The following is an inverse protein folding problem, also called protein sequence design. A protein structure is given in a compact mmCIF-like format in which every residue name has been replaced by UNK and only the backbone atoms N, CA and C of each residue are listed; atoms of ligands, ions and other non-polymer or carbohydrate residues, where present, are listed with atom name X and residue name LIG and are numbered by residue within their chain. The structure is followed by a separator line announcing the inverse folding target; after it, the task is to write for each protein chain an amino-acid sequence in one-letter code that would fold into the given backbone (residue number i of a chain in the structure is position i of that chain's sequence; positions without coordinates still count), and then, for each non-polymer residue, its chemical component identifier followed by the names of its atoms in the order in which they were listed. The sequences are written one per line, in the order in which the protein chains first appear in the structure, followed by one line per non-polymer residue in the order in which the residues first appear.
data_IF_596757316525
#
_entry.id   IF_596757316525
#
_cell.length_a   1.000
_cell.length_b   1.000
_cell.length_c   1.000
_cell.angle_alpha   90.00
_cell.angle_beta   90.00
_cell.angle_gamma   90.00
#
_symmetry.space_group_name_H-M   'P 1'
#
loop_
_entity.id
_entity.type
_entity.pdbx_description
1 polymer ?
#
# COMPACT_ATOMS: atom_id res chain seq x y z
N UNK A 1 4.26 -4.27 14.85
CA UNK A 1 3.41 -4.97 13.61
C UNK A 1 3.86 -3.48 13.15
N UNK A 2 4.04 -3.43 11.36
CA UNK A 2 4.85 -2.71 10.75
C UNK A 2 3.93 -2.52 9.44
N UNK A 3 2.69 -1.62 8.69
CA UNK A 3 2.07 -1.63 7.29
C UNK A 3 3.10 -0.93 6.60
N UNK A 4 2.96 -1.22 5.32
CA UNK A 4 3.85 -0.97 4.01
C UNK A 4 3.58 -1.04 2.63
N UNK A 5 2.69 -0.15 1.71
CA UNK A 5 2.47 -0.83 0.47
C UNK A 5 3.10 -0.17 -0.49
N UNK A 6 3.40 -1.96 -1.50
CA UNK A 6 4.88 -2.11 -2.07
C UNK A 6 4.01 -2.30 -3.62
N UNK A 7 4.74 -2.63 -4.71
CA UNK A 7 4.11 -3.31 -5.93
C UNK A 7 3.44 -2.46 -6.70
N UNK A 8 3.43 -1.37 -6.38
CA UNK A 8 2.03 -0.19 -7.19
C UNK A 8 2.23 -0.55 -8.88
N UNK A 9 1.26 -0.47 -9.03
CA UNK A 9 0.87 -0.90 -10.71
C UNK A 9 -0.13 0.00 -11.76
N UNK A 10 -0.45 1.27 -11.67
CA UNK A 10 0.71 2.13 -12.87
C UNK A 10 1.94 2.35 -10.95
N UNK A 11 2.97 3.20 -11.56
CA UNK A 11 3.87 3.66 -10.50
C UNK A 11 3.06 4.49 -9.76
N UNK A 12 2.28 5.36 -10.20
CA UNK A 12 1.85 6.92 -10.14
C UNK A 12 1.29 6.44 -8.74
N UNK A 13 0.88 5.33 -8.85
CA UNK A 13 -0.32 4.85 -7.23
C UNK A 13 0.77 5.34 -6.30
N UNK A 14 2.09 5.58 -5.91
CA UNK A 14 2.67 5.78 -5.06
C UNK A 14 2.56 7.21 -4.66
N UNK A 15 1.92 7.64 -5.56
CA UNK A 15 1.97 9.43 -5.18
C UNK A 15 0.12 9.50 -4.64
N UNK A 16 -0.43 8.94 -5.22
CA UNK A 16 -2.15 8.73 -4.73
C UNK A 16 -2.58 8.23 -3.72
N UNK A 17 -1.77 7.00 -3.52
CA UNK A 17 -1.83 6.20 -2.27
C UNK A 17 -1.21 6.26 -1.00
N UNK A 18 -1.83 6.36 -0.02
CA UNK A 18 -0.41 6.08 1.23
C UNK A 18 -0.93 5.58 2.11
N UNK A 19 -0.36 4.52 3.29
CA UNK A 19 -0.63 3.81 4.25
C UNK A 19 -0.51 4.19 5.77
N UNK A 20 -1.11 4.31 6.64
CA UNK A 20 -0.60 4.02 7.91
C UNK A 20 0.16 3.09 8.35
N UNK A 21 1.77 3.59 8.88
CA UNK A 21 2.18 2.21 9.13
C UNK A 21 2.14 1.64 10.40
N UNK A 22 1.16 2.23 11.01
CA UNK A 22 0.67 1.81 12.32
C UNK A 22 -0.67 1.40 12.46
N UNK A 23 -1.89 1.58 11.60
CA UNK A 23 -2.99 1.27 12.09
C UNK A 23 -3.58 0.23 10.70
N UNK A 24 -2.73 0.42 9.49
CA UNK A 24 -2.70 0.03 7.99
C UNK A 24 -3.77 0.64 7.09
N UNK A 25 -4.66 1.71 7.77
CA UNK A 25 -5.49 2.68 7.39
C UNK A 25 -4.70 2.69 5.72
N UNK A 26 -5.66 2.87 5.02
CA UNK A 26 -5.30 3.39 3.25
C UNK A 26 -6.13 4.74 2.69
N UNK A 27 -5.19 5.90 2.48
CA UNK A 27 -5.80 7.01 2.12
C UNK A 27 -5.56 8.03 0.96
N UNK A 28 -6.29 8.16 0.47
CA UNK A 28 -6.04 8.44 -0.86
C UNK A 28 -5.29 9.99 -0.78
N UNK A 29 -4.33 10.32 -1.12
CA UNK A 29 -3.51 11.64 -1.44
C UNK A 29 -3.91 12.95 -2.67
N UNK A 30 -4.67 12.03 -3.16
CA UNK A 30 -5.09 13.20 -4.65
C UNK A 30 -6.28 12.46 -5.31
N UNK A 31 -7.24 13.16 -5.66
CA UNK A 31 -8.20 12.44 -6.28
C UNK A 31 -7.99 11.18 -7.27
N UNK A 32 -8.38 10.55 -8.05
CA UNK A 32 -8.45 9.53 -8.93
C UNK A 32 -9.09 10.01 -10.17
N UNK A 33 -8.73 9.82 -11.38
CA UNK A 33 -9.44 10.51 -12.33
C UNK A 33 -9.48 8.79 -13.59
N UNK A 34 -10.63 8.40 -13.77
CA UNK A 34 -10.48 7.22 -14.27
C UNK A 34 -10.46 7.26 -15.73
N UNK A 35 -10.40 8.46 -16.40
CA UNK A 35 -9.65 8.52 -17.63
C UNK A 35 -8.29 8.66 -17.72
N UNK A 36 -7.52 9.13 -16.77
CA UNK A 36 -6.33 8.72 -16.90
C UNK A 36 -5.34 7.34 -16.42
N UNK A 37 -6.72 7.08 -15.32
CA UNK A 37 -5.85 5.05 -14.91
C UNK A 37 -6.97 4.65 -14.12
N UNK A 38 -7.84 3.31 -15.18
CA UNK A 38 -8.72 2.98 -14.70
C UNK A 38 -8.51 1.65 -13.70
N UNK A 39 -7.24 1.03 -13.43
CA UNK A 39 -7.04 0.17 -12.13
C UNK A 39 -5.77 0.67 -11.68
N UNK A 40 -5.67 0.77 -10.22
CA UNK A 40 -4.65 1.34 -9.28
C UNK A 40 -4.06 -0.38 -8.38
N UNK A 41 -3.25 -0.98 -8.65
CA UNK A 41 -3.21 -2.47 -8.17
C UNK A 41 -1.61 -2.04 -7.16
N UNK A 42 -1.73 -2.63 -6.16
CA UNK A 42 -0.63 -2.58 -5.03
C UNK A 42 -0.72 -3.61 -4.48
N UNK A 43 0.53 -3.73 -3.81
CA UNK A 43 0.44 -5.00 -2.33
C UNK A 43 0.46 -4.13 -0.96
N UNK A 44 -0.06 -4.31 0.18
CA UNK A 44 0.12 -4.32 1.62
C UNK A 44 0.86 -5.53 2.68
N UNK A 45 2.14 -4.96 2.62
CA UNK A 45 2.67 -6.13 3.39
C UNK A 45 2.88 -5.58 5.13
N UNK A 46 2.21 -6.73 5.88
CA UNK A 46 2.31 -6.40 7.11
C UNK A 46 3.18 -6.84 8.14
N UNK A 47 4.62 -6.57 8.45
CA UNK A 47 5.70 -7.08 9.14
C UNK A 47 6.00 -7.06 10.62
N UNK A 48 5.92 -7.69 11.31
CA UNK A 48 5.83 -8.11 12.91
C UNK A 48 7.54 -7.19 13.18
N UNK A 49 7.41 -7.57 14.73
CA UNK A 49 8.72 -7.08 15.13
C UNK A 49 9.21 -8.13 16.29
N UNK A 50 8.95 -8.96 15.35
CA UNK A 50 9.58 -10.46 16.00
C UNK A 50 10.83 -10.71 15.61
N UNK A 51 11.76 -11.27 16.16
CA UNK A 51 13.29 -12.08 15.63
C UNK A 51 13.31 -13.41 15.71
N UNK A 52 13.22 -14.02 14.00
CA UNK A 52 13.10 -13.23 13.17
C UNK A 52 11.79 -12.95 13.00
N UNK A 53 11.88 -11.84 12.02
CA UNK A 53 10.18 -11.24 11.53
C UNK A 53 9.51 -11.66 10.78
N UNK A 54 8.58 -12.07 11.01
CA UNK A 54 7.64 -12.48 10.06
C UNK A 54 6.90 -11.43 9.04
N UNK A 55 7.05 -12.03 7.88
CA UNK A 55 5.90 -10.83 6.74
C UNK A 55 4.53 -11.75 6.24
N UNK A 56 3.52 -11.31 6.49
CA UNK A 56 2.00 -11.47 5.59
C UNK A 56 2.18 -11.08 4.26
N UNK A 57 2.03 -11.45 3.18
CA UNK A 57 1.24 -11.15 2.28
C UNK A 57 -0.10 -11.57 1.53
N UNK A 58 -1.55 -11.02 1.85
CA UNK A 58 -2.52 -11.03 1.42
C UNK A 58 -2.23 -10.58 -0.31
N UNK A 59 -3.02 -11.20 -1.15
CA UNK A 59 -3.46 -11.46 -2.06
C UNK A 59 -5.05 -11.02 -2.06
#
# INVERSE_FOLDING_TARGET
LTFAATSYIPLSGRNVISVNPTTGEIHLTAALDFEEVSIFDFRIEARDQGTPPLSGHCR
#
